data_IF_509142006016
#
_entry.id   IF_509142006016
#
_cell.length_a   1.000
_cell.length_b   1.000
_cell.length_c   1.000
_cell.angle_alpha   90.00
_cell.angle_beta   90.00
_cell.angle_gamma   90.00
#
_symmetry.space_group_name_H-M   'P 1'
#
loop_
_entity.id
_entity.type
_entity.pdbx_description
1 polymer ?
#
# COMPACT_ATOMS: atom_id res chain seq x y z
N UNK A 1 -1.75 -12.34 5.25
CA UNK A 1 -1.93 -11.51 6.27
C UNK A 1 -1.21 -11.39 6.85
N UNK A 2 -0.65 -10.38 7.42
CA UNK A 2 0.53 -9.78 8.65
C UNK A 2 0.40 -8.46 8.63
N UNK A 3 0.55 -8.25 9.93
CA UNK A 3 0.37 -6.80 10.48
C UNK A 3 1.37 -6.59 11.84
N UNK A 4 2.12 -5.58 11.65
CA UNK A 4 2.97 -4.94 12.37
C UNK A 4 3.13 -4.03 13.41
N UNK A 5 3.07 -3.76 14.69
CA UNK A 5 3.11 -2.30 15.44
C UNK A 5 4.09 -2.10 16.18
N UNK A 6 4.48 -0.88 16.48
CA UNK A 6 6.22 -0.59 16.77
C UNK A 6 6.31 0.85 16.65
N UNK A 7 7.03 1.31 17.71
CA UNK A 7 7.02 2.88 18.25
C UNK A 7 7.42 3.57 17.06
N UNK A 8 8.59 3.25 15.83
CA UNK A 8 9.13 3.92 14.65
C UNK A 8 9.10 3.47 13.37
N UNK A 9 8.25 1.79 13.30
CA UNK A 9 7.44 1.33 12.26
C UNK A 9 6.36 0.12 12.74
N UNK A 10 5.93 0.36 11.84
CA UNK A 10 4.10 -0.19 11.76
C UNK A 10 3.88 -0.62 10.09
N UNK A 11 2.76 -1.51 9.85
CA UNK A 11 2.28 -1.94 8.63
C UNK A 11 1.38 -2.65 9.00
N UNK A 12 1.03 -3.19 7.50
CA UNK A 12 -0.14 -4.59 7.15
C UNK A 12 0.24 -4.88 6.03
N UNK A 13 0.01 -6.41 5.75
CA UNK A 13 -0.25 -6.90 4.29
C UNK A 13 -1.44 -7.61 4.13
N UNK A 14 -1.80 -7.41 3.42
CA UNK A 14 -2.74 -8.43 2.88
C UNK A 14 -2.72 -9.40 1.28
N UNK A 15 -3.36 -10.14 1.00
CA UNK A 15 -3.28 -11.15 -0.04
C UNK A 15 -4.88 -11.34 -0.34
N UNK A 16 -5.41 -11.60 -1.91
CA UNK A 16 -6.41 -11.88 -2.44
C UNK A 16 -6.20 -12.91 -2.20
N UNK A 17 -7.67 -13.84 -2.12
CA UNK A 17 -8.00 -14.92 -1.62
C UNK A 17 -7.83 -15.80 -2.73
N UNK A 18 -8.09 -16.93 -2.45
CA UNK A 18 -8.10 -17.96 -3.93
C UNK A 18 -9.62 -18.08 -4.51
N UNK A 19 -9.50 -17.79 -5.53
CA UNK A 19 -10.81 -17.65 -6.53
C UNK A 19 -10.76 -16.11 -7.46
N UNK A 20 -10.27 -15.10 -7.03
CA UNK A 20 -10.06 -14.02 -7.82
C UNK A 20 -9.48 -14.15 -9.02
N UNK A 21 -9.82 -13.28 -9.84
CA UNK A 21 -9.53 -13.35 -11.58
C UNK A 21 -7.70 -12.88 -11.53
N UNK A 22 -7.38 -11.81 -10.60
CA UNK A 22 -5.69 -11.53 -10.51
C UNK A 22 -5.55 -12.14 -8.57
N UNK A 23 -4.35 -12.76 -8.90
CA UNK A 23 -3.80 -13.09 -7.19
C UNK A 23 -2.68 -12.14 -7.32
N UNK A 24 -2.34 -11.39 -5.60
CA UNK A 24 -1.69 -10.67 -5.46
C UNK A 24 -1.86 -10.23 -4.10
N UNK A 25 -0.71 -9.61 -3.52
CA UNK A 25 -0.88 -8.90 -2.40
C UNK A 25 -0.02 -7.63 -2.44
N UNK A 26 -0.80 -6.55 -1.72
CA UNK A 26 -0.31 -5.61 -1.25
C UNK A 26 0.00 -5.00 0.26
N UNK A 27 0.99 -4.58 0.23
CA UNK A 27 1.53 -4.28 2.18
C UNK A 27 1.68 -2.52 1.60
N UNK A 28 1.09 -1.93 3.20
CA UNK A 28 1.42 -0.75 3.49
C UNK A 28 2.19 -0.60 4.81
N UNK A 29 3.54 -0.01 4.98
CA UNK A 29 4.25 0.28 6.06
C UNK A 29 4.78 1.65 6.23
N UNK A 30 4.39 1.87 7.41
CA UNK A 30 4.80 3.17 7.98
C UNK A 30 6.11 2.96 8.47
N UNK A 31 7.43 4.05 8.69
CA UNK A 31 8.51 4.25 8.83
C UNK A 31 8.96 5.58 9.61
N UNK A 32 9.12 5.95 10.83
CA UNK A 32 9.45 7.13 11.36
C UNK A 32 11.20 7.06 11.03
N UNK A 33 11.90 8.43 10.67
CA UNK A 33 13.52 7.89 10.47
C UNK A 33 13.46 8.67 12.24
N UNK A 34 15.28 8.73 12.08
CA UNK A 34 15.65 9.59 13.57
C UNK A 34 15.83 11.11 13.25
N UNK A 35 15.93 11.58 12.13
CA UNK A 35 15.59 12.70 11.45
C UNK A 35 14.39 12.92 11.86
N UNK A 36 13.15 12.54 12.19
CA UNK A 36 11.42 12.54 11.92
C UNK A 36 11.16 13.24 10.47
N UNK A 37 11.86 12.21 9.41
CA UNK A 37 11.19 12.47 8.44
C UNK A 37 10.03 10.96 8.50
N UNK A 38 8.76 10.88 7.76
CA UNK A 38 7.91 9.86 8.07
C UNK A 38 7.90 9.47 6.20
N UNK A 39 8.53 8.09 5.86
CA UNK A 39 8.75 7.01 5.02
C UNK A 39 7.00 6.52 5.06
N UNK A 40 6.62 6.48 3.77
CA UNK A 40 5.24 5.19 3.78
C UNK A 40 5.53 5.16 2.60
N UNK A 41 5.34 3.29 2.61
CA UNK A 41 5.78 2.88 1.52
C UNK A 41 4.46 1.60 1.30
N UNK A 42 4.30 1.71 -0.07
CA UNK A 42 3.33 0.94 -0.73
C UNK A 42 3.85 -0.38 -1.19
N UNK A 43 3.75 -1.44 -0.95
CA UNK A 43 3.93 -2.56 -1.74
C UNK A 43 2.91 -3.35 -2.36
N UNK A 44 2.25 -2.98 -3.82
CA UNK A 44 1.53 -4.38 -4.83
C UNK A 44 1.93 -5.04 -5.59
N UNK A 45 1.83 -6.38 -5.49
CA UNK A 45 2.21 -7.32 -7.25
C UNK A 45 0.92 -7.81 -7.06
N UNK A 46 0.45 -8.13 -8.44
CA UNK A 46 -0.49 -8.81 -9.01
C UNK A 46 -0.37 -9.61 -10.21
N UNK A 47 -0.49 -11.15 -10.34
CA UNK A 47 -0.54 -12.09 -11.49
C UNK A 47 -1.59 -12.12 -11.83
N UNK A 48 -1.91 -11.83 -13.41
CA UNK A 48 -3.22 -12.06 -13.54
C UNK A 48 -3.47 -13.54 -13.55
N UNK A 49 -4.72 -14.38 -13.27
CA UNK A 49 -4.90 -15.45 -13.42
C UNK A 49 -5.78 -16.09 -14.21
N UNK A 50 -6.54 -14.71 -14.86
CA UNK A 50 -7.67 -14.97 -15.84
C UNK A 50 -7.40 -13.99 -16.82
N UNK A 51 -8.25 -14.00 -18.29
CA UNK A 51 -7.93 -13.44 -19.56
C UNK A 51 -8.31 -11.74 -19.33
N UNK A 52 -9.53 -11.77 -18.99
CA UNK A 52 -10.05 -10.18 -19.02
C UNK A 52 -9.09 -9.69 -17.91
N UNK A 53 -8.67 -10.04 -17.07
CA UNK A 53 -7.70 -8.96 -16.00
C UNK A 53 -6.89 -8.10 -16.82
N UNK A 54 -5.77 -9.31 -18.40
CA UNK A 54 -4.79 -8.43 -18.79
C UNK A 54 -5.47 -7.38 -19.40
N UNK A 55 -6.87 -7.14 -19.74
CA UNK A 55 -7.60 -5.93 -20.26
C UNK A 55 -7.29 -4.25 -19.07
N UNK A 56 -7.25 -4.66 -17.99
CA UNK A 56 -7.73 -4.04 -16.85
C UNK A 56 -5.72 -3.37 -16.54
N UNK A 57 -4.72 -3.94 -17.41
CA UNK A 57 -3.46 -4.30 -17.30
C UNK A 57 -2.73 -2.28 -16.42
N UNK A 58 -3.16 -1.66 -17.41
CA UNK A 58 -2.11 -0.50 -17.54
C UNK A 58 -2.96 0.24 -16.39
N UNK A 59 -4.28 0.07 -16.18
CA UNK A 59 -4.96 1.18 -15.10
C UNK A 59 -4.82 0.58 -14.03
N UNK A 60 -5.10 -0.45 -13.05
CA UNK A 60 -4.65 -0.69 -12.03
C UNK A 60 -3.05 -0.03 -11.50
N UNK A 61 -2.18 0.21 -11.82
CA UNK A 61 -1.03 0.65 -11.47
C UNK A 61 -1.25 2.40 -11.13
N UNK A 62 -1.45 3.16 -12.08
CA UNK A 62 -2.31 4.16 -11.98
C UNK A 62 -3.46 4.35 -10.80
N UNK A 63 -4.05 4.03 -10.47
CA UNK A 63 -5.37 3.52 -9.63
C UNK A 63 -4.43 3.33 -8.14
N UNK A 64 -3.47 2.41 -7.94
CA UNK A 64 -2.57 2.10 -6.55
C UNK A 64 -1.72 3.43 -6.62
N UNK A 65 -1.41 4.02 -7.21
CA UNK A 65 -0.26 5.44 -6.86
C UNK A 65 -1.16 6.44 -7.07
N UNK A 66 -2.28 6.77 -7.60
CA UNK A 66 -3.64 7.88 -7.02
C UNK A 66 -3.69 7.97 -5.51
N UNK A 67 -3.86 6.89 -4.93
CA UNK A 67 -4.44 5.89 -4.16
C UNK A 67 -3.01 6.05 -2.67
N UNK A 68 -2.16 5.78 -3.06
CA UNK A 68 -0.99 5.81 -2.36
C UNK A 68 -0.86 7.36 -2.23
N UNK A 69 -0.68 8.38 -3.33
CA UNK A 69 -0.47 9.24 -3.25
C UNK A 69 -1.67 10.29 -2.10
N UNK A 70 -2.76 9.50 -2.07
CA UNK A 70 -4.25 10.36 -1.11
C UNK A 70 -3.61 9.46 0.45
N UNK A 71 -3.56 8.50 0.18
CA UNK A 71 -3.06 8.13 1.48
C UNK A 71 -1.55 9.04 2.36
N UNK A 72 -0.42 9.40 1.48
CA UNK A 72 0.71 10.36 1.94
C UNK A 72 0.07 11.65 2.29
N UNK A 73 -0.93 12.07 1.74
CA UNK A 73 -1.22 13.21 1.48
C UNK A 73 -2.18 13.82 3.10
N UNK A 74 -2.84 12.55 3.07
CA UNK A 74 -4.20 12.63 4.86
C UNK A 74 -2.73 12.22 6.08
N UNK A 75 -1.15 11.38 5.87
CA UNK A 75 -0.08 10.92 6.83
C UNK A 75 0.14 12.35 7.49
N UNK A 76 0.67 13.03 5.73
CA UNK A 76 1.90 14.79 5.98
C UNK A 76 0.21 15.27 7.29
N UNK A 77 -0.80 15.37 6.84
CA UNK A 77 -1.74 16.13 7.66
C UNK A 77 -2.00 15.94 8.71
N UNK A 78 -1.91 14.79 8.87
CA UNK A 78 -1.68 13.98 10.50
C UNK A 78 -0.71 14.38 11.40
N UNK A 79 0.75 14.25 10.69
CA UNK A 79 1.90 14.00 11.28
C UNK A 79 2.18 15.76 11.09
N UNK A 80 1.78 16.67 10.79
CA UNK A 80 1.87 18.35 10.86
C UNK A 80 0.85 18.41 11.96
N UNK A 81 -0.38 18.03 11.91
CA UNK A 81 -1.33 18.46 13.34
C UNK A 81 -0.92 17.95 14.69
N UNK A 82 -0.03 16.79 15.02
CA UNK A 82 0.55 16.20 16.19
C UNK A 82 1.92 17.04 16.49
N UNK A 83 2.89 17.51 15.94
CA UNK A 83 3.66 18.89 16.17
C UNK A 83 3.38 20.10 16.57
#
# INVERSE_FOLDING_TARGET
VWAEEGDARGGFGYGTLSGHPEVGEESFVVELAADGDVYFTVTAFSRPAAWYARAGGPVVPVMQRLYARQLARTLRRLAVAAG
#
